data_IF_599783216403
#
_entry.id   IF_599783216403
#
_cell.length_a   1.000
_cell.length_b   1.000
_cell.length_c   1.000
_cell.angle_alpha   90.00
_cell.angle_beta   90.00
_cell.angle_gamma   90.00
#
_symmetry.space_group_name_H-M   'P 1'
#
loop_
_entity.id
_entity.type
_entity.pdbx_description
1 polymer ?
#
# COMPACT_ATOMS: atom_id res chain seq x y z
N UNK A 1 -33.49 -19.04 4.92
CA UNK A 1 -32.32 -18.52 4.60
C UNK A 1 -31.82 -18.38 3.27
N UNK A 2 -31.81 -17.77 2.89
CA UNK A 2 -31.27 -17.86 1.60
C UNK A 2 -29.97 -17.41 1.74
N UNK A 3 -29.18 -18.29 1.17
CA UNK A 3 -27.36 -17.98 0.82
C UNK A 3 -27.58 -16.76 -0.09
N UNK A 4 -26.62 -15.57 0.78
CA UNK A 4 -26.11 -14.08 0.12
C UNK A 4 -25.41 -14.57 -1.35
N UNK A 5 -26.04 -14.16 -1.95
CA UNK A 5 -25.46 -13.94 -3.96
C UNK A 5 -23.78 -13.51 -3.19
N UNK A 6 -22.77 -14.22 -4.25
CA UNK A 6 -21.36 -13.95 -3.91
C UNK A 6 -21.47 -12.96 -5.30
N UNK A 7 -20.97 -12.01 -4.54
CA UNK A 7 -20.85 -10.36 -5.79
C UNK A 7 -19.70 -10.29 -6.32
N UNK A 8 -18.78 -11.30 -7.50
CA UNK A 8 -17.94 -11.46 -7.57
C UNK A 8 -17.01 -10.56 -8.21
N UNK A 9 -18.36 -9.33 -8.65
CA UNK A 9 -17.15 -7.92 -8.81
C UNK A 9 -16.96 -7.04 -8.03
N UNK A 10 -17.52 -6.92 -6.51
CA UNK A 10 -17.00 -6.82 -5.26
C UNK A 10 -15.57 -7.39 -5.09
N UNK A 11 -15.87 -8.67 -5.21
CA UNK A 11 -14.80 -9.33 -4.92
C UNK A 11 -13.64 -9.28 -5.16
N UNK A 12 -13.71 -8.88 -6.79
CA UNK A 12 -12.37 -8.66 -7.59
C UNK A 12 -11.81 -7.20 -7.48
N UNK A 13 -12.80 -6.76 -7.51
CA UNK A 13 -12.63 -4.98 -7.09
C UNK A 13 -11.67 -4.72 -6.03
N UNK A 14 -12.11 -5.20 -4.86
CA UNK A 14 -11.74 -5.31 -3.42
C UNK A 14 -9.88 -5.91 -3.25
N UNK A 15 -9.98 -7.24 -4.17
CA UNK A 15 -8.84 -7.48 -4.10
C UNK A 15 -7.82 -6.81 -5.21
N UNK A 16 -8.36 -6.65 -6.26
CA UNK A 16 -7.30 -5.19 -7.13
C UNK A 16 -7.04 -4.09 -6.44
N UNK A 17 -7.71 -3.49 -5.40
CA UNK A 17 -7.14 -2.45 -4.65
C UNK A 17 -6.62 -2.58 -3.68
N UNK A 18 -6.35 -4.01 -3.17
CA UNK A 18 -5.85 -4.60 -1.79
C UNK A 18 -4.07 -4.63 -2.80
N UNK A 19 -4.16 -5.42 -4.11
CA UNK A 19 -2.85 -5.58 -4.61
C UNK A 19 -1.96 -4.68 -4.72
N UNK A 20 -3.11 -3.36 -5.00
CA UNK A 20 -2.04 -1.90 -5.62
C UNK A 20 -1.68 -1.34 -4.08
N UNK A 21 -2.65 -1.65 -2.70
CA UNK A 21 -1.76 -0.92 -1.64
C UNK A 21 -0.97 -1.85 -1.18
N UNK A 22 -0.45 -2.69 -1.27
CA UNK A 22 0.05 -3.66 -1.28
C UNK A 22 1.48 -3.30 -1.95
N UNK A 23 1.77 -2.92 -2.67
CA UNK A 23 2.90 -2.84 -4.19
C UNK A 23 3.26 -1.35 -3.76
N UNK A 24 2.44 -0.20 -3.33
CA UNK A 24 2.37 0.97 -2.83
C UNK A 24 3.36 1.30 -1.37
N UNK A 25 3.53 0.16 -0.73
CA UNK A 25 4.07 -0.24 0.65
C UNK A 25 4.89 -0.69 0.25
N UNK A 26 5.37 -1.63 -0.61
CA UNK A 26 6.57 -2.26 -0.57
C UNK A 26 7.50 -1.39 -1.66
N UNK A 27 7.03 -0.52 -2.70
CA UNK A 27 7.75 0.68 -3.06
C UNK A 27 8.33 2.03 -2.04
N UNK A 28 7.30 2.13 -1.17
CA UNK A 28 7.73 2.78 -0.14
C UNK A 28 9.00 2.15 1.09
N UNK A 29 8.75 1.01 1.26
CA UNK A 29 10.01 0.38 1.71
C UNK A 29 10.83 0.86 1.35
N UNK A 30 11.47 0.34 -0.38
CA UNK A 30 12.46 0.36 -0.85
C UNK A 30 12.83 1.61 -1.06
N UNK A 31 12.26 2.59 -1.14
CA UNK A 31 12.73 4.23 -0.97
C UNK A 31 13.26 4.87 0.26
N UNK A 32 12.75 3.87 1.39
CA UNK A 32 13.47 4.58 2.56
C UNK A 32 14.17 3.55 2.58
N UNK A 33 14.65 2.50 2.59
CA UNK A 33 15.64 1.62 3.03
C UNK A 33 17.02 2.35 1.98
N UNK A 34 16.96 2.85 0.88
CA UNK A 34 18.03 3.36 -0.36
C UNK A 34 18.13 4.85 0.35
N UNK A 35 17.38 5.48 1.30
CA UNK A 35 17.55 6.76 1.30
C UNK A 35 17.68 8.08 0.26
N UNK A 36 16.84 7.74 -0.87
CA UNK A 36 17.07 8.46 -2.19
C UNK A 36 15.98 9.69 -2.45
N UNK A 37 14.87 9.31 -1.43
CA UNK A 37 13.33 10.52 -1.26
C UNK A 37 13.18 10.49 0.28
N UNK A 38 12.45 11.81 0.31
CA UNK A 38 12.14 11.74 1.72
C UNK A 38 10.69 11.20 1.75
N UNK A 39 10.52 10.79 3.22
CA UNK A 39 8.90 10.40 3.41
C UNK A 39 8.00 11.35 2.57
N UNK A 40 7.94 12.42 2.69
CA UNK A 40 6.84 13.32 2.08
C UNK A 40 7.14 13.37 0.03
N UNK A 41 7.74 13.18 -0.63
CA UNK A 41 8.58 12.57 -1.66
C UNK A 41 7.67 10.62 -2.00
N UNK A 42 8.22 10.43 -1.03
CA UNK A 42 7.97 8.87 -0.95
C UNK A 42 6.18 9.07 -1.04
N UNK A 43 5.31 9.46 -0.09
CA UNK A 43 4.22 9.56 -0.01
C UNK A 43 3.64 10.03 -1.29
N UNK A 44 4.09 11.22 -2.08
CA UNK A 44 3.79 11.86 -3.21
C UNK A 44 3.94 10.59 -4.13
N UNK A 45 4.51 9.54 -4.52
CA UNK A 45 5.27 9.05 -5.69
C UNK A 45 4.88 7.55 -5.74
N UNK A 46 4.27 7.38 -4.44
CA UNK A 46 3.44 6.17 -4.53
C UNK A 46 1.39 5.93 -3.74
N UNK A 47 1.26 7.31 -3.81
CA UNK A 47 -0.07 7.63 -3.73
C UNK A 47 -0.37 7.16 -1.94
N UNK A 48 0.54 7.14 -0.81
CA UNK A 48 -0.10 6.62 0.38
C UNK A 48 0.13 7.86 1.47
N UNK A 49 -0.83 7.96 1.91
CA UNK A 49 -0.43 8.75 3.32
C UNK A 49 0.95 9.47 3.68
N UNK A 50 1.51 10.47 3.98
CA UNK A 50 2.58 10.90 4.87
C UNK A 50 2.52 9.73 6.29
N UNK A 51 1.20 9.63 6.90
CA UNK A 51 1.27 8.56 8.05
C UNK A 51 1.59 7.40 7.96
N UNK A 52 1.15 6.62 7.14
CA UNK A 52 1.20 5.45 6.59
C UNK A 52 2.79 5.24 5.85
N UNK A 53 3.45 5.94 5.15
CA UNK A 53 4.79 6.22 5.16
C UNK A 53 5.80 6.25 6.34
N UNK A 54 5.56 7.07 7.13
CA UNK A 54 6.11 7.21 8.24
C UNK A 54 6.23 6.03 9.26
N UNK A 55 4.82 5.41 9.30
CA UNK A 55 4.97 4.10 9.99
C UNK A 55 5.11 2.70 9.52
N UNK A 56 5.65 2.87 8.31
CA UNK A 56 6.44 1.43 7.73
C UNK A 56 7.77 1.30 8.48
N UNK A 57 7.35 0.42 8.97
CA UNK A 57 9.21 -0.62 10.28
C UNK A 57 9.57 -0.54 8.49
N UNK A 58 11.13 -0.18 8.60
CA UNK A 58 12.43 -0.49 8.05
C UNK A 58 12.81 -1.02 9.29
N UNK A 59 13.83 -1.83 8.93
CA UNK A 59 15.09 -2.44 9.85
C UNK A 59 16.14 -1.88 9.44
N UNK A 60 17.31 -0.81 9.73
CA UNK A 60 18.33 -0.84 8.98
C UNK A 60 19.45 -2.04 9.43
N UNK A 61 19.31 -3.42 8.88
CA UNK A 61 20.74 -3.64 9.74
C UNK A 61 21.61 -2.97 9.26
#
# INVERSE_FOLDING_TARGET
MTLTEFDQEEYDRNRREEGKNEKAREIARNFLVMKVLTPEQIAQATGLKLNEVLNIKYTQE
#
